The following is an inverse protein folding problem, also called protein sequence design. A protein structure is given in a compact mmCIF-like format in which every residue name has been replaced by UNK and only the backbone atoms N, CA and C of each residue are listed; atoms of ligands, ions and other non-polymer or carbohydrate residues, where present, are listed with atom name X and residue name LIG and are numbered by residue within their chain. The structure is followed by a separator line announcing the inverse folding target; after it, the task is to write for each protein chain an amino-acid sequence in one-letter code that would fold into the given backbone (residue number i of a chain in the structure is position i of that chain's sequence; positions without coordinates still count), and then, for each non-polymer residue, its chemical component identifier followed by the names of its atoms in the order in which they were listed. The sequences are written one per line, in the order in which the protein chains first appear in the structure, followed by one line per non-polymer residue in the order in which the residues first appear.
data_IF_909062060385
#
_entry.id   IF_909062060385
#
_cell.length_a   1.000
_cell.length_b   1.000
_cell.length_c   1.000
_cell.angle_alpha   90.00
_cell.angle_beta   90.00
_cell.angle_gamma   90.00
#
_symmetry.space_group_name_H-M   'P 1'
#
loop_
_entity.id
_entity.type
_entity.pdbx_description
1 polymer ?
#
# COMPACT_ATOMS: atom_id res chain seq x y z
N UNK A 1 9.38 -10.37 17.63
CA UNK A 1 8.16 -11.58 17.71
C UNK A 1 8.86 -12.73 17.04
N UNK A 2 8.79 -13.88 17.01
CA UNK A 2 8.85 -15.18 15.95
C UNK A 2 8.35 -14.64 15.18
N UNK A 3 8.58 -15.58 13.55
CA UNK A 3 8.08 -15.06 12.61
C UNK A 3 6.87 -16.28 12.64
N UNK A 4 5.75 -15.73 12.08
CA UNK A 4 4.43 -17.11 12.23
C UNK A 4 4.61 -17.87 10.92
N UNK A 5 3.84 -19.10 11.45
CA UNK A 5 3.94 -20.20 10.28
C UNK A 5 2.79 -19.81 9.76
N UNK A 6 2.81 -19.72 8.41
CA UNK A 6 1.85 -19.13 7.63
C UNK A 6 1.51 -20.40 6.12
N UNK A 7 0.61 -20.07 5.97
CA UNK A 7 0.13 -20.99 5.05
C UNK A 7 -0.60 -20.30 3.71
N UNK A 8 -0.05 -20.45 2.36
CA UNK A 8 -0.34 -19.39 1.58
C UNK A 8 -1.55 -20.58 0.64
N UNK A 9 -2.76 -19.60 0.47
CA UNK A 9 -3.69 -20.45 -0.50
C UNK A 9 -4.68 -19.63 -1.10
N UNK A 10 -5.33 -19.99 -2.61
CA UNK A 10 -6.40 -19.44 -3.20
C UNK A 10 -7.33 -18.87 -2.35
N UNK A 11 -7.65 -17.40 -2.33
CA UNK A 11 -8.77 -16.87 -1.68
C UNK A 11 -10.48 -17.87 -2.29
N UNK A 12 -11.46 -18.06 -1.65
CA UNK A 12 -12.24 -19.02 -2.02
C UNK A 12 -13.56 -17.56 -1.89
N UNK A 13 -14.71 -18.26 -2.23
CA UNK A 13 -16.03 -17.22 -1.99
C UNK A 13 -16.34 -17.29 -0.83
N UNK A 14 -16.12 -18.03 0.21
CA UNK A 14 -16.58 -17.90 1.47
C UNK A 14 -15.55 -16.94 2.46
N UNK A 15 -14.43 -16.71 1.88
CA UNK A 15 -13.29 -16.03 2.36
C UNK A 15 -13.45 -14.59 2.33
N UNK A 16 -14.11 -14.19 1.84
CA UNK A 16 -14.81 -12.81 0.84
C UNK A 16 -14.69 -11.61 1.58
N UNK A 17 -15.92 -12.09 2.44
CA UNK A 17 -16.35 -10.98 4.02
C UNK A 17 -15.12 -11.13 4.91
N UNK A 18 -14.64 -12.28 5.38
CA UNK A 18 -13.02 -11.80 5.88
C UNK A 18 -11.96 -11.07 5.71
N UNK A 19 -11.59 -11.35 4.09
CA UNK A 19 -10.79 -10.45 3.30
C UNK A 19 -11.24 -9.12 3.22
N UNK A 20 -12.18 -8.66 3.08
CA UNK A 20 -12.99 -7.57 3.26
C UNK A 20 -12.45 -7.07 5.16
N UNK A 21 -13.07 -7.66 6.20
CA UNK A 21 -13.17 -6.86 7.32
C UNK A 21 -11.48 -7.19 7.33
N UNK A 22 -10.40 -7.99 6.92
CA UNK A 22 -8.88 -7.77 7.02
C UNK A 22 -8.66 -6.31 6.26
N UNK A 23 -8.89 -6.41 5.22
CA UNK A 23 -8.67 -5.16 4.44
C UNK A 23 -9.26 -3.91 5.09
N UNK A 24 -10.30 -3.52 5.20
CA UNK A 24 -10.52 -2.94 6.21
C UNK A 24 -9.80 -2.16 7.47
N UNK A 25 -9.37 -4.06 8.18
CA UNK A 25 -8.54 -3.57 9.75
C UNK A 25 -7.12 -3.05 9.08
N UNK A 26 -6.64 -3.48 7.92
CA UNK A 26 -4.96 -3.37 7.61
C UNK A 26 -5.38 -2.11 6.79
N UNK A 27 -6.37 -0.75 6.31
CA UNK A 27 -6.00 0.18 5.93
C UNK A 27 -7.09 1.43 6.81
N UNK A 28 -7.85 0.51 8.15
CA UNK A 28 -8.81 1.68 8.66
C UNK A 28 -7.98 3.10 9.11
N UNK A 29 -7.07 3.26 9.05
CA UNK A 29 -6.16 4.73 9.57
C UNK A 29 -5.65 5.84 8.22
N UNK A 30 -6.70 5.47 7.80
CA UNK A 30 -6.30 6.44 6.25
C UNK A 30 -6.81 8.23 7.01
N UNK A 31 -5.97 8.83 5.70
CA UNK A 31 -6.70 10.28 6.03
C UNK A 31 -7.61 10.47 5.77
N UNK A 32 -8.54 9.71 5.29
CA UNK A 32 -9.81 9.87 4.71
C UNK A 32 -11.02 9.78 6.13
N UNK A 33 -10.14 9.42 7.14
CA UNK A 33 -11.20 9.04 8.52
C UNK A 33 -12.00 7.60 8.00
N UNK A 34 -11.42 7.26 7.26
CA UNK A 34 -12.01 5.67 6.80
C UNK A 34 -11.51 4.66 5.90
N UNK A 35 -11.36 3.44 5.76
CA UNK A 35 -11.36 3.14 4.62
C UNK A 35 -11.76 2.74 3.55
N UNK A 36 -11.65 2.79 1.89
CA UNK A 36 -11.89 2.61 0.63
C UNK A 36 -11.34 1.22 0.64
N UNK A 37 -10.54 0.71 0.64
CA UNK A 37 -10.07 -0.34 0.08
C UNK A 37 -10.87 -1.84 0.07
N UNK A 38 -11.37 -1.82 1.18
CA UNK A 38 -12.26 -2.53 1.23
C UNK A 38 -13.23 -3.43 0.34
N UNK A 39 -13.85 -1.61 -0.28
CA UNK A 39 -15.26 -2.12 -0.98
C UNK A 39 -14.16 -2.41 -2.17
N UNK A 40 -13.19 -1.61 -2.71
CA UNK A 40 -12.24 -2.04 -3.68
C UNK A 40 -12.10 -3.45 -3.79
N UNK A 41 -11.89 -4.65 -2.54
CA UNK A 41 -11.63 -6.05 -3.06
C UNK A 41 -13.08 -6.04 -3.63
N UNK A 42 -13.86 -5.99 -2.87
CA UNK A 42 -15.06 -6.53 -3.14
C UNK A 42 -15.43 -6.12 -4.46
N UNK A 43 -15.19 -5.03 -4.97
CA UNK A 43 -15.27 -5.05 -6.64
C UNK A 43 -14.76 -5.39 -7.47
N UNK A 44 -13.48 -5.54 -7.79
CA UNK A 44 -12.40 -6.09 -7.91
C UNK A 44 -12.75 -7.54 -8.44
N UNK A 45 -13.53 -8.49 -7.55
CA UNK A 45 -14.08 -10.01 -7.73
C UNK A 45 -15.03 -9.94 -8.98
N UNK A 46 -15.49 -8.44 -9.13
CA UNK A 46 -16.46 -8.81 -10.39
C UNK A 46 -16.52 -7.83 -11.20
N UNK A 47 -15.07 -7.47 -11.36
CA UNK A 47 -14.68 -6.61 -13.20
C UNK A 47 -13.87 -7.85 -13.79
N UNK A 48 -14.25 -7.99 -15.71
CA UNK A 48 -13.90 -8.65 -16.50
C UNK A 48 -11.67 -8.96 -16.12
N UNK A 49 -10.85 -8.10 -15.60
CA UNK A 49 -10.21 -7.52 -15.74
C UNK A 49 -9.15 -8.87 -14.05
N UNK A 50 -9.99 -9.24 -13.19
CA UNK A 50 -10.06 -9.72 -12.20
C UNK A 50 -9.05 -11.39 -12.30
N UNK A 51 -8.07 -11.72 -11.82
CA UNK A 51 -7.89 -12.63 -11.88
C UNK A 51 -7.56 -13.60 -10.75
N UNK A 52 -8.68 -14.71 -10.49
CA UNK A 52 -8.63 -15.46 -9.09
C UNK A 52 -7.42 -16.08 -9.00
N UNK A 53 -6.66 -16.76 -10.00
CA UNK A 53 -5.61 -17.36 -9.94
C UNK A 53 -4.41 -16.81 -9.32
N UNK A 54 -4.70 -15.91 -8.93
CA UNK A 54 -3.50 -15.06 -8.22
C UNK A 54 -4.12 -14.08 -7.12
N UNK A 55 -5.33 -14.21 -6.51
CA UNK A 55 -5.88 -13.87 -5.62
C UNK A 55 -5.90 -14.72 -4.34
N UNK A 56 -4.75 -14.73 -3.46
CA UNK A 56 -4.21 -15.04 -2.40
C UNK A 56 -4.07 -14.71 -1.11
N UNK A 57 -4.57 -15.78 0.15
CA UNK A 57 -4.81 -15.85 1.73
C UNK A 57 -3.60 -16.09 2.15
N UNK A 58 -3.15 -15.47 3.11
CA UNK A 58 -2.07 -16.15 4.18
C UNK A 58 -2.99 -16.58 5.29
N UNK A 59 -3.33 -18.05 5.74
CA UNK A 59 -3.05 -18.30 6.88
C UNK A 59 -2.44 -18.25 8.08
N UNK A 60 -2.86 -18.11 9.52
CA UNK A 60 -2.12 -18.49 10.65
C UNK A 60 -2.79 -18.81 11.73
N UNK A 61 -2.94 -19.70 12.05
CA UNK A 61 -3.28 -20.38 13.25
C UNK A 61 -4.88 -20.80 12.98
N UNK A 62 -5.23 -20.86 11.69
CA UNK A 62 -7.01 -21.32 11.12
C UNK A 62 -7.60 -19.68 11.04
N UNK A 63 -6.89 -18.80 10.56
CA UNK A 63 -7.50 -17.31 10.53
C UNK A 63 -6.49 -16.86 9.19
N UNK A 64 -7.02 -15.80 8.69
CA UNK A 64 -6.91 -15.44 6.84
C UNK A 64 -6.19 -13.87 7.84
N UNK A 65 -4.93 -13.53 7.67
CA UNK A 65 -4.20 -12.95 8.20
C UNK A 65 -3.34 -11.59 7.31
N UNK A 66 -3.58 -12.13 5.95
CA UNK A 66 -3.02 -11.41 5.22
C UNK A 66 -3.79 -12.00 2.93
N UNK A 67 -4.20 -10.74 2.41
CA UNK A 67 -4.41 -10.52 1.61
C UNK A 67 -3.88 -10.20 0.00
N UNK A 68 -3.43 -10.96 -1.25
CA UNK A 68 -3.31 -9.90 -2.11
C UNK A 68 -4.39 -9.93 -3.90
N UNK A 69 -4.60 -9.11 -3.84
CA UNK A 69 -5.78 -9.38 -5.59
C UNK A 69 -5.06 -8.59 -6.26
N UNK A 70 -5.03 -9.66 -7.97
CA UNK A 70 -4.33 -8.93 -9.26
C UNK A 70 -5.61 -8.67 -10.01
N UNK A 71 -5.28 -7.84 -10.83
CA UNK A 71 -6.24 -7.26 -12.06
C UNK A 71 -4.78 -7.27 -13.21
N UNK A 72 -5.47 -8.05 -14.38
CA UNK A 72 -5.10 -7.23 -15.77
C UNK A 72 -4.78 -5.76 -15.76
N UNK A 73 -3.47 -5.40 -16.39
CA UNK A 73 -3.52 -4.30 -16.67
C UNK A 73 -2.59 -3.95 -18.04
N UNK A 74 -2.62 -2.77 -18.86
CA UNK A 74 -2.05 -2.71 -19.65
C UNK A 74 -1.16 -1.66 -20.28
N UNK A 75 -0.17 -1.92 -20.78
CA UNK A 75 0.87 -0.16 -21.65
C UNK A 75 0.63 -0.42 -22.43
N UNK A 76 0.17 0.73 -23.20
CA UNK A 76 -0.07 1.34 -24.92
C UNK A 76 1.06 2.17 -25.57
N UNK A 77 1.68 2.04 -25.87
CA UNK A 77 2.91 2.01 -26.39
C UNK A 77 2.61 3.17 -27.58
N UNK A 78 3.52 4.36 -28.04
CA UNK A 78 3.05 4.85 -29.02
C UNK A 78 3.04 4.86 -30.09
N UNK A 79 3.24 3.96 -30.79
CA UNK A 79 2.31 3.10 -31.99
C UNK A 79 0.90 2.55 -31.52
N UNK A 80 0.34 2.28 -30.15
CA UNK A 80 -1.11 2.20 -30.01
C UNK A 80 -1.08 0.69 -30.06
N UNK A 81 -0.01 -0.37 -29.92
CA UNK A 81 0.11 -1.60 -29.42
C UNK A 81 -0.19 -1.94 -28.02
N UNK A 82 -1.27 -2.35 -27.64
CA UNK A 82 -1.21 -2.62 -26.25
C UNK A 82 -0.71 -3.78 -25.93
N UNK A 83 0.16 -4.02 -24.61
CA UNK A 83 0.70 -4.90 -23.79
C UNK A 83 0.28 -5.35 -22.75
N UNK A 84 -0.24 -6.62 -22.46
CA UNK A 84 -1.28 -7.00 -21.13
C UNK A 84 0.19 -7.05 -20.25
N UNK A 85 -0.09 -6.31 -19.06
CA UNK A 85 0.86 -6.77 -17.58
C UNK A 85 -0.35 -6.53 -16.40
N UNK A 86 0.17 -7.01 -15.42
CA UNK A 86 -0.45 -7.08 -13.87
C UNK A 86 -0.08 -6.05 -13.32
N UNK A 87 -1.55 -5.66 -12.67
CA UNK A 87 -1.18 -4.64 -11.28
C UNK A 87 -1.79 -5.58 -9.77
N UNK A 88 -1.81 -5.08 -8.94
CA UNK A 88 -1.73 -5.69 -7.64
C UNK A 88 -2.05 -4.69 -6.91
N UNK A 89 -3.22 -4.38 -5.76
CA UNK A 89 -3.52 -3.95 -4.76
C UNK A 89 -5.22 -4.34 -4.38
N UNK A 90 -5.59 -4.10 -3.00
CA UNK A 90 -4.67 -3.79 -2.55
C UNK A 90 -4.32 -4.83 -1.80
N UNK A 91 -2.78 -4.89 -0.87
CA UNK A 91 -2.14 -5.89 -0.36
C UNK A 91 -2.43 -5.97 0.77
N UNK A 92 -3.20 -6.53 1.50
CA UNK A 92 -3.79 -6.63 2.87
C UNK A 92 -2.81 -7.12 4.05
N UNK A 93 -2.38 -6.53 5.03
CA UNK A 93 -2.08 -7.73 6.30
C UNK A 93 -2.56 -6.83 7.52
N UNK A 94 -3.05 -8.24 8.59
CA UNK A 94 -3.76 -7.81 9.30
C UNK A 94 -2.99 -7.02 10.60
N UNK A 95 -2.91 -6.06 11.28
CA UNK A 95 -2.06 -4.87 11.99
C UNK A 95 -1.21 -5.69 12.96
N UNK A 96 -1.78 -6.68 13.57
CA UNK A 96 -0.79 -7.42 14.43
C UNK A 96 0.08 -8.37 13.78
N UNK A 97 -0.23 -8.47 12.73
CA UNK A 97 0.98 -9.31 11.40
C UNK A 97 1.40 -8.17 10.64
N UNK A 98 1.69 -7.65 10.90
CA UNK A 98 2.54 -6.06 9.82
C UNK A 98 4.31 -6.87 10.38
N UNK A 99 5.13 -6.25 9.54
CA UNK A 99 6.77 -6.05 9.38
C UNK A 99 6.93 -7.93 10.26
N UNK A 100 5.97 -8.84 9.87
CA UNK A 100 6.70 -10.55 10.44
C UNK A 100 6.38 -11.44 9.04
N UNK A 101 6.77 -10.38 7.49
CA UNK A 101 6.87 -11.10 6.34
C UNK A 101 5.83 -11.71 5.68
N UNK A 102 4.69 -11.36 6.24
CA UNK A 102 3.51 -12.05 5.33
C UNK A 102 3.24 -10.99 4.22
N UNK A 103 3.23 -10.13 4.23
CA UNK A 103 2.81 -9.31 3.19
C UNK A 103 4.23 -9.96 1.75
N UNK A 104 5.68 -9.84 2.30
CA UNK A 104 6.44 -10.38 1.08
C UNK A 104 6.27 -11.70 0.80
N UNK A 105 5.95 -12.85 1.68
CA UNK A 105 5.60 -14.19 0.89
C UNK A 105 4.06 -14.13 0.18
N UNK A 106 3.30 -13.26 0.49
CA UNK A 106 2.60 -13.43 -0.57
C UNK A 106 2.46 -12.60 -1.87
N UNK A 107 3.52 -11.53 -1.89
CA UNK A 107 4.23 -11.59 -3.04
C UNK A 107 4.84 -11.88 -3.76
N UNK A 108 5.44 -12.74 -3.06
CA UNK A 108 7.13 -13.70 -3.56
C UNK A 108 6.41 -15.27 -4.29
N UNK A 109 5.33 -15.74 -3.67
CA UNK A 109 4.28 -16.29 -3.97
C UNK A 109 3.84 -16.37 -5.43
N UNK A 110 2.90 -15.43 -4.87
CA UNK A 110 2.42 -14.84 -6.40
C UNK A 110 2.61 -14.48 -7.78
N UNK A 111 4.02 -13.85 -7.41
CA UNK A 111 5.12 -13.37 -8.40
C UNK A 111 5.30 -14.71 -9.25
N UNK A 112 6.00 -16.33 -8.55
CA UNK A 112 6.27 -17.25 -9.15
C UNK A 112 4.96 -18.22 -10.17
N UNK A 113 3.03 -17.69 -9.34
CA UNK A 113 2.50 -18.04 -10.20
C UNK A 113 2.40 -17.27 -11.02
N UNK A 114 2.53 -15.55 -10.82
CA UNK A 114 2.20 -14.89 -12.86
C UNK A 114 3.49 -15.30 -13.66
N UNK A 115 4.44 -15.77 -13.23
CA UNK A 115 5.65 -16.37 -13.75
C UNK A 115 4.78 -17.78 -14.71
N UNK A 116 4.29 -18.43 -14.59
CA UNK A 116 4.29 -19.41 -14.32
C UNK A 116 2.78 -19.57 -15.53
N UNK A 117 2.13 -18.86 -15.12
CA UNK A 117 0.54 -18.49 -16.33
C UNK A 117 0.95 -17.43 -17.44
N UNK A 118 2.70 -17.10 -17.80
CA UNK A 118 2.89 -16.43 -18.56
C UNK A 118 2.88 -14.79 -18.62
N UNK A 119 2.85 -14.52 -17.59
CA UNK A 119 2.43 -12.71 -17.22
C UNK A 119 3.89 -12.45 -17.19
N UNK A 120 4.27 -11.26 -18.16
CA UNK A 120 5.66 -10.65 -18.43
C UNK A 120 5.75 -9.82 -17.34
N UNK A 121 4.72 -9.16 -16.89
CA UNK A 121 5.19 -7.84 -15.93
C UNK A 121 3.96 -7.35 -14.75
N UNK A 122 4.77 -6.93 -13.51
CA UNK A 122 3.83 -6.43 -12.63
C UNK A 122 4.42 -4.44 -12.84
N UNK A 123 3.07 -4.10 -12.91
CA UNK A 123 3.16 -1.91 -12.15
C UNK A 123 2.35 -1.73 -11.42
N UNK A 124 3.02 -0.92 -10.31
CA UNK A 124 1.89 -0.54 -9.55
C UNK A 124 2.36 0.72 -8.91
N UNK A 125 1.50 1.25 -8.19
CA UNK A 125 1.32 2.49 -7.51
C UNK A 125 1.73 1.91 -5.95
N UNK A 126 2.93 1.83 -5.47
CA UNK A 126 3.58 1.41 -4.48
C UNK A 126 4.93 2.01 -3.85
N UNK A 127 4.84 1.87 -2.25
CA UNK A 127 6.25 2.79 -1.40
C UNK A 127 7.70 2.76 -2.40
N UNK A 128 8.16 3.62 -2.40
CA UNK A 128 9.43 3.57 -2.75
C UNK A 128 10.21 3.25 -2.33
N UNK A 129 10.47 2.66 -0.52
CA UNK A 129 11.31 2.23 0.07
C UNK A 129 10.53 0.60 0.24
N UNK A 130 9.58 0.32 0.08
CA UNK A 130 9.38 -1.01 0.52
C UNK A 130 9.14 -1.82 -0.38
N UNK A 131 8.75 -1.53 -1.83
CA UNK A 131 8.93 -2.72 -3.08
C UNK A 131 10.23 -2.73 -3.92
N UNK A 132 10.92 -2.19 -3.64
CA UNK A 132 12.70 -2.69 -4.16
C UNK A 132 12.77 -3.52 -3.16
N UNK A 133 12.80 -3.64 -2.38
CA UNK A 133 13.08 -5.11 -1.52
C UNK A 133 12.86 -6.44 -1.80
N UNK A 134 11.90 -6.41 -2.99
CA UNK A 134 11.12 -7.46 -3.41
C UNK A 134 11.44 -7.52 -4.95
N UNK A 135 12.47 -6.49 -5.64
CA UNK A 135 12.46 -6.77 -6.62
C UNK A 135 12.25 -4.98 -7.85
N UNK A 136 11.12 -4.19 -6.88
CA UNK A 136 10.80 -3.57 -7.91
C UNK A 136 11.46 -2.62 -8.64
N UNK A 137 11.48 -1.74 -9.40
CA UNK A 137 11.94 -0.56 -10.05
C UNK A 137 10.81 0.60 -10.16
N UNK A 138 11.49 1.98 -10.30
CA UNK A 138 11.01 2.71 -11.19
C UNK A 138 10.56 2.41 -12.54
N UNK A 139 8.81 2.94 -12.53
CA UNK A 139 8.34 2.84 -14.07
C UNK A 139 9.51 2.86 -15.40
N UNK A 140 9.18 4.25 -14.57
CA UNK A 140 10.59 5.49 -15.96
C UNK A 140 11.99 4.49 -16.21
N UNK A 141 12.37 3.63 -15.55
CA UNK A 141 13.48 2.86 -16.03
C UNK A 141 13.25 2.09 -17.11
N UNK A 142 12.20 2.23 -17.28
CA UNK A 142 11.45 0.57 -18.35
C UNK A 142 11.33 2.01 -19.92
N UNK A 143 10.97 3.31 -19.64
CA UNK A 143 10.32 4.15 -20.35
C UNK A 143 8.56 3.96 -20.24
N UNK A 144 7.98 3.87 -18.86
CA UNK A 144 7.03 3.73 -18.51
C UNK A 144 6.34 5.20 -18.07
N UNK A 145 4.74 5.59 -18.01
CA UNK A 145 4.85 6.75 -18.03
C UNK A 145 2.90 6.00 -17.29
N UNK A 146 2.36 6.83 -16.63
CA UNK A 146 1.31 6.93 -16.02
C UNK A 146 -0.05 6.96 -17.30
N UNK A 147 -1.21 7.23 -17.38
CA UNK A 147 -2.20 7.42 -18.46
C UNK A 147 -2.08 8.92 -18.66
N UNK A 148 -1.67 9.71 -17.75
CA UNK A 148 -1.62 10.86 -18.25
C UNK A 148 0.09 11.46 -18.65
N UNK A 149 0.89 10.71 -18.57
CA UNK A 149 1.68 11.04 -19.31
C UNK A 149 2.84 11.57 -18.19
N UNK A 150 2.66 11.31 -16.75
CA UNK A 150 3.57 11.60 -15.45
C UNK A 150 4.19 10.11 -15.19
N UNK A 151 5.44 10.48 -14.25
CA UNK A 151 6.48 9.59 -14.00
C UNK A 151 6.67 10.28 -12.44
N UNK A 152 6.86 9.22 -11.00
CA UNK A 152 7.37 9.70 -9.69
C UNK A 152 7.83 8.43 -9.36
N UNK A 153 8.30 8.72 -8.15
CA UNK A 153 8.79 7.46 -7.46
C UNK A 153 8.23 6.20 -6.95
N UNK A 154 6.82 6.48 -6.34
CA UNK A 154 6.14 5.50 -5.95
C UNK A 154 5.63 4.55 -7.46
N UNK A 155 5.54 4.99 -8.94
CA UNK A 155 5.37 4.37 -10.09
C UNK A 155 6.43 3.38 -10.17
N UNK A 156 6.19 1.97 -10.04
CA UNK A 156 7.01 1.05 -10.32
C UNK A 156 6.37 -0.24 -10.95
N UNK A 157 7.44 -0.70 -11.53
CA UNK A 157 7.29 -1.89 -12.23
C UNK A 157 8.71 -3.07 -11.85
N UNK A 158 7.70 -4.25 -12.31
CA UNK A 158 8.66 -6.01 -11.72
C UNK A 158 8.32 -6.26 -13.39
N UNK A 159 9.87 -6.44 -13.79
CA UNK A 159 9.91 -7.55 -15.00
C UNK A 159 10.16 -8.63 -14.34
N UNK A 160 8.90 -10.04 -14.76
CA UNK A 160 9.00 -11.07 -14.19
C UNK A 160 10.01 -12.04 -15.11
N UNK A 161 10.34 -11.97 -16.02
CA UNK A 161 11.74 -12.63 -15.98
C UNK A 161 12.76 -11.36 -17.32
N UNK A 162 13.71 -11.63 -17.11
CA UNK A 162 14.91 -11.10 -17.98
C UNK A 162 14.42 -11.12 -19.41
N UNK A 163 14.38 -9.67 -19.46
CA UNK A 163 13.78 -9.18 -20.95
C UNK A 163 12.09 -8.68 -21.04
N UNK A 164 11.60 -8.86 -20.43
CA UNK A 164 10.00 -8.95 -20.03
C UNK A 164 9.36 -7.67 -20.60
N UNK A 165 10.09 -6.55 -20.63
CA UNK A 165 10.13 -5.44 -20.63
C UNK A 165 10.46 -4.53 -21.72
N UNK A 166 11.78 -5.53 -22.37
CA UNK A 166 12.19 -4.89 -23.71
C UNK A 166 11.54 -4.38 -25.38
N UNK A 167 12.05 -2.98 -25.21
CA UNK A 167 11.31 -2.57 -26.33
C UNK A 167 10.03 -2.02 -26.46
N UNK A 168 9.28 -2.41 -24.54
CA UNK A 168 8.23 -1.87 -24.29
C UNK A 168 8.65 -0.99 -23.48
N UNK A 169 7.70 0.20 -24.29
CA UNK A 169 7.65 1.86 -23.40
C UNK A 169 6.29 2.44 -23.60
N UNK A 170 5.82 3.31 -22.91
CA UNK A 170 4.53 3.57 -22.66
C UNK A 170 3.46 4.10 -21.76
N UNK A 171 2.62 4.09 -22.16
CA UNK A 171 1.30 4.63 -20.68
C UNK A 171 0.94 3.46 -20.47
N UNK A 172 0.60 3.52 -18.91
CA UNK A 172 0.29 2.38 -18.15
C UNK A 172 -1.03 2.90 -17.64
N UNK A 173 -2.29 1.60 -18.24
CA UNK A 173 -3.60 1.76 -17.33
C UNK A 173 -3.89 0.99 -16.90
N UNK A 174 -5.08 1.06 -15.81
CA UNK A 174 -5.47 0.12 -15.06
C UNK A 174 -6.68 0.26 -15.14
N UNK A 175 -7.73 -0.66 -14.75
CA UNK A 175 -8.95 -0.46 -14.49
C UNK A 175 -9.68 0.73 -14.25
N UNK A 176 -10.96 1.02 -14.34
CA UNK A 176 -11.38 2.25 -13.93
C UNK A 176 -12.18 1.77 -12.27
N UNK A 177 -12.26 0.98 -12.15
CA UNK A 177 -12.37 0.19 -10.66
C UNK A 177 -11.49 1.10 -9.39
N UNK A 178 -10.49 1.36 -9.76
CA UNK A 178 -9.25 2.05 -8.78
C UNK A 178 -9.74 3.47 -8.49
N UNK A 179 -10.34 3.57 -9.28
CA UNK A 179 -10.61 5.02 -9.17
C UNK A 179 -11.87 5.26 -9.07
N UNK A 180 -12.67 4.74 -8.96
CA UNK A 180 -14.33 4.92 -9.34
C UNK A 180 -14.75 4.59 -7.88
N UNK A 181 -13.89 4.75 -7.02
CA UNK A 181 -14.92 4.66 -5.39
C UNK A 181 -15.61 5.89 -4.93
N UNK A 182 -16.61 6.00 -4.82
CA UNK A 182 -17.54 7.53 -4.13
C UNK A 182 -17.54 6.83 -2.02
N UNK A 183 -17.38 7.94 -1.52
CA UNK A 183 -17.28 7.84 -0.52
C UNK A 183 -19.10 7.69 0.16
N UNK A 184 -20.11 7.95 -0.36
CA UNK A 184 -20.91 7.60 -0.03
C UNK A 184 -21.53 5.75 -0.02
N UNK A 185 -21.05 5.42 -1.57
CA UNK A 185 -20.83 3.85 -1.52
C UNK A 185 -19.78 3.22 -0.66
N UNK A 186 -18.89 3.68 -0.46
CA UNK A 186 -17.97 3.32 1.16
C UNK A 186 -18.56 3.31 1.99
N UNK A 187 -19.48 4.12 2.95
CA UNK A 187 -19.28 4.32 3.92
C UNK A 187 -20.77 3.54 3.79
N UNK A 188 -21.78 2.88 2.22
CA UNK A 188 -22.85 1.96 3.02
C UNK A 188 -22.76 0.76 2.73
N UNK A 189 -21.31 0.44 2.37
CA UNK A 189 -20.85 -0.61 2.51
C UNK A 189 -20.12 -1.22 3.65
N UNK A 190 -19.44 -0.06 4.27
CA UNK A 190 -19.24 -0.33 5.58
C UNK A 190 -20.16 -0.44 6.84
N UNK A 191 -21.61 -0.12 6.85
CA UNK A 191 -22.74 -0.78 7.31
C UNK A 191 -22.83 -2.07 7.90
N UNK A 192 -22.17 -3.13 6.92
CA UNK A 192 -21.90 -4.47 6.91
C UNK A 192 -21.10 -4.42 7.75
N UNK A 193 -20.22 -4.20 8.41
CA UNK A 193 -19.34 -4.72 9.46
C UNK A 193 -19.41 -3.78 10.76
N UNK A 194 -18.99 -4.63 11.84
CA UNK A 194 -19.18 -3.95 12.93
C UNK A 194 -18.59 -2.37 13.01
N UNK A 195 -19.32 -1.36 13.74
CA UNK A 195 -19.29 -0.40 13.91
C UNK A 195 -17.88 0.35 14.71
N UNK A 196 -17.10 1.22 13.94
CA UNK A 196 -15.74 1.59 14.06
C UNK A 196 -15.99 3.09 14.23
N UNK A 197 -15.09 3.65 14.82
CA UNK A 197 -14.74 4.79 15.02
C UNK A 197 -13.96 5.30 13.65
N UNK A 198 -14.62 6.52 13.26
CA UNK A 198 -14.08 7.58 12.63
C UNK A 198 -12.45 7.67 12.85
N UNK A 199 -11.59 7.69 11.94
CA UNK A 199 -10.00 8.12 12.84
C UNK A 199 -9.80 9.18 12.29
N UNK A 200 -9.33 10.00 13.15
CA UNK A 200 -9.10 11.27 12.69
C UNK A 200 -8.03 11.61 13.19
N UNK A 201 -7.37 12.14 11.88
CA UNK A 201 -6.06 12.50 11.81
C UNK A 201 -5.20 13.72 12.76
N UNK A 202 -4.39 13.34 13.47
CA UNK A 202 -3.62 14.32 14.67
C UNK A 202 -2.97 15.55 13.60
N UNK A 203 -3.58 16.91 13.48
CA UNK A 203 -2.88 17.78 13.13
C UNK A 203 -1.20 17.59 13.56
N UNK A 204 -0.64 18.12 13.02
CA UNK A 204 0.98 18.15 12.94
C UNK A 204 1.19 19.40 13.85
N UNK A 205 0.12 20.33 13.72
CA UNK A 205 0.27 21.66 14.77
C UNK A 205 0.45 20.93 15.93
N UNK A 206 -0.64 19.85 16.86
CA UNK A 206 -0.39 19.58 17.98
C UNK A 206 1.36 19.19 18.56
N UNK A 207 2.39 18.83 17.61
CA UNK A 207 3.60 18.79 17.82
C UNK A 207 4.57 20.26 17.76
N UNK A 208 3.72 20.73 16.81
CA UNK A 208 4.57 22.53 16.38
C UNK A 208 4.49 23.42 17.18
N UNK A 209 3.51 22.70 18.46
CA UNK A 209 3.10 24.27 19.62
C UNK A 209 3.73 23.90 20.46
N UNK A 210 4.47 22.39 20.75
CA UNK A 210 5.07 22.11 21.93
C UNK A 210 6.88 22.07 21.58
N UNK A 211 7.32 22.45 20.36
CA UNK A 211 8.79 22.71 20.25
C UNK A 211 9.10 24.08 20.02
N UNK A 212 10.39 24.36 20.62
CA UNK A 212 10.98 26.06 19.62
C UNK A 212 11.08 26.82 18.95
N UNK A 213 11.08 27.24 18.57
CA UNK A 213 11.36 27.93 17.00
C UNK A 213 12.33 27.65 16.27
N UNK A 214 13.40 27.19 15.87
CA UNK A 214 14.17 26.62 15.48
C UNK A 214 13.28 24.99 15.12
N UNK A 215 13.35 24.19 15.84
CA UNK A 215 13.05 23.12 15.76
C UNK A 215 11.55 23.13 14.73
N UNK A 216 10.95 23.90 15.34
CA UNK A 216 9.21 24.05 14.71
C UNK A 216 9.69 24.31 12.88
N UNK A 217 10.41 25.17 12.72
CA UNK A 217 10.77 25.28 11.39
C UNK A 217 11.22 24.07 10.40
N UNK A 218 12.15 23.67 11.66
CA UNK A 218 12.99 22.09 11.05
C UNK A 218 11.88 20.83 10.37
N UNK A 219 10.33 20.91 11.75
CA UNK A 219 9.50 20.01 11.03
C UNK A 219 8.58 20.40 10.01
N UNK A 220 8.47 21.74 9.92
CA UNK A 220 7.79 22.20 9.06
C UNK A 220 8.23 22.14 7.79
N UNK A 221 9.20 22.01 7.23
CA UNK A 221 10.50 21.78 6.37
C UNK A 221 10.39 20.73 5.35
N UNK A 222 9.66 19.39 6.80
CA UNK A 222 9.35 18.29 6.37
C UNK A 222 7.72 18.29 5.71
N UNK A 223 7.16 19.23 5.38
CA UNK A 223 6.21 19.10 4.64
C UNK A 223 4.54 18.36 5.19
N UNK A 224 4.79 17.84 6.61
CA UNK A 224 3.83 17.31 7.15
C UNK A 224 2.78 17.85 7.29
N UNK A 225 1.70 17.44 7.31
CA UNK A 225 -0.38 17.76 7.58
C UNK A 225 -0.40 17.74 8.90
N UNK A 226 -0.16 16.23 8.94
CA UNK A 226 -0.40 15.39 10.40
C UNK A 226 0.61 14.76 10.98
N UNK A 227 0.35 14.37 11.92
CA UNK A 227 1.11 13.86 13.34
C UNK A 227 1.78 12.18 12.26
N UNK A 228 0.84 11.57 12.45
CA UNK A 228 0.99 9.89 11.80
C UNK A 228 1.81 9.54 10.49
N UNK A 229 1.64 11.07 9.63
CA UNK A 229 2.99 10.87 8.44
C UNK A 229 4.55 10.57 9.16
N UNK A 230 4.48 11.02 10.22
CA UNK A 230 5.93 10.94 11.08
C UNK A 230 6.37 9.52 11.42
N UNK A 231 5.17 8.32 11.40
CA UNK A 231 5.40 6.65 11.41
C UNK A 231 5.91 6.55 10.50
N UNK A 232 5.99 7.04 9.09
CA UNK A 232 6.10 6.58 7.74
C UNK A 232 7.56 6.98 7.30
N UNK A 233 8.22 7.37 8.65
CA UNK A 233 10.00 7.68 8.53
C UNK A 233 10.04 6.84 9.76
N UNK A 234 11.59 6.48 9.86
CA UNK A 234 12.24 6.23 10.95
C UNK A 234 12.88 7.19 11.64
N UNK A 235 12.43 7.37 13.29
CA UNK A 235 13.70 8.01 13.96
C UNK A 235 14.74 8.91 13.17
N UNK A 236 15.45 7.97 12.73
CA UNK A 236 16.93 8.40 12.45
C UNK A 236 16.82 9.32 11.06
N UNK A 237 15.71 8.85 10.39
CA UNK A 237 15.28 9.30 9.22
C UNK A 237 15.06 11.30 9.66
N UNK A 238 13.75 11.06 10.55
CA UNK A 238 13.53 12.32 11.16
C UNK A 238 14.90 13.19 11.58
N UNK A 239 15.53 12.89 12.39
CA UNK A 239 16.80 13.74 13.07
C UNK A 239 17.54 13.86 12.12
N UNK A 240 18.12 13.15 11.07
CA UNK A 240 18.86 13.16 9.92
C UNK A 240 18.59 14.39 9.06
N UNK A 241 16.73 14.47 8.67
CA UNK A 241 16.52 15.32 7.98
C UNK A 241 16.06 17.12 8.51
N UNK A 242 15.62 16.83 9.90
CA UNK A 242 15.45 17.94 10.66
C UNK A 242 16.79 18.64 11.30
N UNK A 243 17.88 17.69 11.89
CA UNK A 243 18.79 18.19 12.60
C UNK A 243 18.41 18.54 13.90
N UNK A 244 17.14 17.88 14.65
CA UNK A 244 16.57 18.34 15.67
C UNK A 244 17.68 17.77 16.97
N UNK A 245 18.06 18.18 17.99
CA UNK A 245 18.40 18.08 19.27
C UNK A 245 17.79 16.83 19.93
N UNK A 246 18.32 16.24 20.71
CA UNK A 246 17.72 14.88 21.83
C UNK A 246 16.41 15.97 22.52
N UNK A 247 16.51 16.96 23.21
CA UNK A 247 15.50 17.43 23.59
C UNK A 247 14.23 17.77 22.85
N UNK A 248 14.10 17.87 21.62
CA UNK A 248 13.39 18.33 20.49
C UNK A 248 12.66 16.87 20.39
N UNK A 249 13.61 16.25 19.78
CA UNK A 249 13.41 14.54 19.75
C UNK A 249 12.69 13.89 20.53
N UNK A 250 12.80 13.83 22.45
CA UNK A 250 12.06 13.57 23.20
C UNK A 250 10.44 14.50 23.26
N UNK A 251 10.45 15.67 22.44
CA UNK A 251 8.64 16.15 22.51
C UNK A 251 8.74 15.70 21.75
N UNK A 252 9.14 15.40 20.46
CA UNK A 252 8.20 14.34 19.23
C UNK A 252 8.14 13.01 19.57
N UNK A 253 8.63 12.02 20.26
CA UNK A 253 8.06 10.85 21.05
C UNK A 253 7.00 10.86 22.46
N UNK A 254 6.94 11.47 22.92
CA UNK A 254 6.09 11.64 23.86
C UNK A 254 4.99 12.29 23.49
N UNK A 255 4.75 13.25 22.22
CA UNK A 255 3.68 13.94 21.12
C UNK A 255 2.98 12.49 20.92
N UNK A 256 3.51 11.81 19.80
CA UNK A 256 3.82 10.76 19.08
C UNK A 256 2.90 9.86 20.12
N UNK A 257 3.81 9.19 21.26
CA UNK A 257 3.14 8.28 22.40
C UNK A 257 1.65 8.57 22.51
N UNK A 258 1.48 9.51 23.50
CA UNK A 258 0.60 10.33 23.53
C UNK A 258 -1.14 10.40 22.76
N UNK A 259 -1.11 10.36 21.62
CA UNK A 259 -1.51 9.85 20.44
C UNK A 259 -1.82 8.28 20.08
N UNK A 260 -0.54 7.85 20.79
CA UNK A 260 -0.74 5.99 20.32
C UNK A 260 0.25 5.75 19.76
N UNK A 261 0.92 6.50 18.78
CA UNK A 261 1.98 6.42 17.57
C UNK A 261 3.22 6.17 18.39
N UNK A 262 4.32 5.05 17.73
CA UNK A 262 5.61 4.52 18.20
C UNK A 262 5.84 4.62 16.48
N UNK A 263 7.60 4.85 16.93
CA UNK A 263 8.63 4.57 15.29
C UNK A 263 8.35 3.34 15.11
N UNK A 264 8.31 3.24 13.86
CA UNK A 264 8.06 1.76 13.09
C UNK A 264 6.89 1.38 12.90
N UNK A 265 5.58 2.03 13.59
CA UNK A 265 4.58 1.65 13.36
C UNK A 265 4.01 1.80 11.70
N UNK A 266 4.17 1.35 11.04
CA UNK A 266 4.31 1.79 9.28
C UNK A 266 2.60 1.59 9.41
N UNK A 267 1.68 2.64 9.19
CA UNK A 267 0.58 2.65 8.53
C UNK A 267 1.17 2.79 7.17
N UNK A 268 0.57 2.53 6.52
CA UNK A 268 1.02 2.69 4.74
C UNK A 268 -0.56 3.15 4.45
N UNK A 269 -0.56 4.47 4.20
CA UNK A 269 -1.06 4.71 3.28
C UNK A 269 -0.54 5.06 1.91
N UNK A 270 -0.73 5.01 0.69
CA UNK A 270 -0.27 5.01 -0.60
C UNK A 270 -1.38 5.75 -1.42
N UNK A 271 -1.20 7.52 -1.64
CA UNK A 271 -2.14 7.84 -2.98
C UNK A 271 -0.83 8.73 -3.03
#
# INVERSE_FOLDING_TARGET
MAKPDITLRLERPEDYHAVEELTREAFWRSIRGFCDEHLLVHRLRKVPVFIPELDYVAEADGRIVGNIIYTRARIEDPSGITHEVLTFGPLSVLPEYQNMGVGKALMLHTFEKARKLGYRAIVIFGHPDYYPRVGFRRASEFGLTTSDGNTFDAFMALPLYEGALDGIQGRFFIDPVFESLDDKDVLEFDKSFPPKDRYVPVPIKVLLDRLDAGAREAVEGLGCTYLDEFTHRSERDISSATGLDEKAMDIVRQVMLEHGWRWGSKQKEWR
#
